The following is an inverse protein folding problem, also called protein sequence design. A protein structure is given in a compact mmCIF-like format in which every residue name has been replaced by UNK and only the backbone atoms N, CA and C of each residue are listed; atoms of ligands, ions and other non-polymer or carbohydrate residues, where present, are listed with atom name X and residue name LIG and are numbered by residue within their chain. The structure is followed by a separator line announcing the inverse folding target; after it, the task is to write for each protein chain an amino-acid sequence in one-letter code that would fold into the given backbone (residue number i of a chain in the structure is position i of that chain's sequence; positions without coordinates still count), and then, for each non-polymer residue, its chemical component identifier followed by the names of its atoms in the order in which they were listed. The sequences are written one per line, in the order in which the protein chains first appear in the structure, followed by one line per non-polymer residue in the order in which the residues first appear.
data_IF_353771198082
#
_entry.id   IF_353771198082
#
_cell.length_a   1.000
_cell.length_b   1.000
_cell.length_c   1.000
_cell.angle_alpha   90.00
_cell.angle_beta   90.00
_cell.angle_gamma   90.00
#
_symmetry.space_group_name_H-M   'P 1'
#
loop_
_entity.id
_entity.type
_entity.pdbx_description
1 polymer ?
#
# COMPACT_ATOMS: atom_id res chain seq x y z
N UNK A 1 -15.69 12.59 11.12
CA UNK A 1 -14.88 12.38 10.77
C UNK A 1 -14.57 10.68 10.18
N UNK A 2 -14.81 10.38 8.89
CA UNK A 2 -15.53 8.67 8.81
C UNK A 2 -13.92 8.09 8.97
N UNK A 3 -13.70 6.68 9.60
CA UNK A 3 -12.69 5.52 10.09
C UNK A 3 -12.48 5.09 8.48
N UNK A 4 -11.13 5.05 7.85
CA UNK A 4 -10.72 3.87 7.34
C UNK A 4 -10.14 2.71 7.34
N UNK A 5 -9.26 2.80 8.51
CA UNK A 5 -9.02 1.65 9.33
C UNK A 5 -9.54 1.44 10.93
N UNK A 6 -10.39 0.31 11.09
CA UNK A 6 -10.12 -0.21 12.71
C UNK A 6 -10.03 -1.60 12.61
N UNK A 7 -8.78 -1.56 13.96
CA UNK A 7 -8.50 -2.62 14.90
C UNK A 7 -9.05 -2.82 16.16
N UNK A 8 -9.61 -3.89 16.69
CA UNK A 8 -10.04 -4.04 18.00
C UNK A 8 -9.45 -5.23 18.36
N UNK A 9 -8.50 -4.96 19.20
CA UNK A 9 -8.18 -6.73 19.87
C UNK A 9 -7.49 -7.41 19.76
N UNK A 10 -6.32 -6.96 18.36
CA UNK A 10 -6.45 -7.87 17.41
C UNK A 10 -4.84 -8.50 18.22
N UNK A 11 -5.09 -9.88 17.89
CA UNK A 11 -3.50 -11.35 18.22
C UNK A 11 -3.03 -11.76 18.04
N UNK A 12 -1.59 -11.97 17.38
CA UNK A 12 -1.47 -12.80 16.50
C UNK A 12 -0.22 -13.12 17.49
N UNK A 13 0.02 -14.94 17.27
CA UNK A 13 1.42 -15.79 17.94
C UNK A 13 1.95 -16.80 16.49
N UNK A 14 2.90 -16.99 17.46
CA UNK A 14 3.58 -18.05 15.94
C UNK A 14 4.27 -19.25 16.95
N UNK A 15 3.84 -20.01 17.33
CA UNK A 15 4.40 -20.58 18.30
C UNK A 15 3.93 -20.11 19.13
N UNK A 16 5.45 -19.99 20.15
CA UNK A 16 5.15 -19.90 21.42
C UNK A 16 5.19 -18.30 21.57
N UNK A 17 5.56 -17.44 20.39
CA UNK A 17 6.06 -15.94 20.30
C UNK A 17 4.80 -15.32 20.01
N UNK A 18 4.44 -14.47 20.84
CA UNK A 18 3.65 -13.47 21.03
C UNK A 18 4.00 -12.07 19.62
N UNK A 19 3.47 -12.15 18.88
CA UNK A 19 4.00 -10.92 18.07
C UNK A 19 3.07 -10.22 17.61
N UNK A 20 1.76 -10.10 17.74
CA UNK A 20 0.63 -8.80 17.89
C UNK A 20 -0.10 -9.25 19.68
N UNK A 21 0.01 -8.52 20.54
CA UNK A 21 -0.91 -8.85 21.77
C UNK A 21 -2.10 -7.70 22.07
N UNK A 22 -3.53 -7.79 21.88
CA UNK A 22 -4.52 -6.92 22.02
C UNK A 22 -4.50 -5.64 21.48
N UNK A 23 -3.81 -5.34 20.29
CA UNK A 23 -3.72 -4.09 20.02
C UNK A 23 -4.74 -3.59 19.02
N UNK A 24 -5.47 -2.19 19.37
CA UNK A 24 -6.52 -1.30 18.89
C UNK A 24 -6.04 -0.38 18.35
N UNK A 25 -6.23 0.25 17.31
CA UNK A 25 -5.86 1.37 16.39
C UNK A 25 -7.12 1.91 15.43
N UNK A 26 -7.60 3.16 15.29
CA UNK A 26 -8.13 3.65 14.55
C UNK A 26 -7.56 5.02 13.08
N UNK A 27 -7.63 4.50 12.31
CA UNK A 27 -7.24 5.49 11.41
C UNK A 27 -8.51 6.33 10.02
N UNK A 28 -8.17 7.45 10.24
CA UNK A 28 -9.39 8.24 9.67
C UNK A 28 -9.13 8.46 8.55
N UNK A 29 -9.82 8.81 7.30
CA UNK A 29 -9.50 9.10 5.86
C UNK A 29 -8.64 10.41 5.77
N UNK A 30 -8.09 10.65 4.82
CA UNK A 30 -6.74 11.61 4.49
C UNK A 30 -6.02 12.30 5.87
N UNK A 31 -5.49 11.05 6.71
CA UNK A 31 -4.37 11.50 7.35
C UNK A 31 -3.29 10.23 7.32
N UNK A 32 -2.18 10.88 7.58
CA UNK A 32 -1.28 9.83 7.49
C UNK A 32 -0.88 9.18 8.70
N UNK A 33 -0.84 7.90 9.04
CA UNK A 33 -0.84 6.93 10.54
C UNK A 33 0.50 6.26 10.05
N UNK A 34 1.62 6.43 11.43
CA UNK A 34 2.99 6.24 11.23
C UNK A 34 3.01 4.45 12.45
N UNK A 35 3.30 3.49 12.23
CA UNK A 35 3.59 2.58 12.80
C UNK A 35 5.03 2.00 13.30
N UNK A 36 5.57 2.77 14.39
CA UNK A 36 6.76 2.67 14.85
C UNK A 36 6.91 1.92 15.48
N UNK A 37 8.35 1.26 15.64
CA UNK A 37 8.78 0.44 16.63
C UNK A 37 10.19 -0.53 16.03
N UNK A 38 10.66 -1.20 17.28
CA UNK A 38 12.01 -1.97 17.08
C UNK A 38 12.01 -2.92 15.64
N UNK A 39 12.99 -3.57 15.11
CA UNK A 39 12.59 -4.72 14.27
C UNK A 39 12.20 -5.80 15.12
N UNK A 40 10.98 -6.95 14.70
CA UNK A 40 10.76 -7.94 15.18
C UNK A 40 9.51 -7.28 15.98
N UNK A 41 9.35 -6.06 16.17
CA UNK A 41 8.14 -5.72 17.17
C UNK A 41 6.68 -5.97 16.25
N UNK A 42 6.10 -6.67 15.86
CA UNK A 42 5.20 -7.16 14.94
C UNK A 42 4.96 -6.15 13.80
N UNK A 43 5.47 -5.26 13.83
CA UNK A 43 5.03 -4.20 12.35
C UNK A 43 4.17 -4.93 11.14
N UNK A 44 5.20 -5.48 10.52
CA UNK A 44 4.96 -5.90 9.16
C UNK A 44 3.50 -7.08 9.69
N UNK A 45 3.62 -8.14 10.59
CA UNK A 45 2.52 -8.88 11.24
C UNK A 45 1.34 -8.25 10.89
N UNK A 46 1.26 -7.08 11.89
CA UNK A 46 -0.07 -6.03 11.90
C UNK A 46 -0.80 -5.74 10.82
N UNK A 47 0.65 -5.64 9.57
CA UNK A 47 -0.20 -4.21 8.28
C UNK A 47 -0.83 -5.61 7.68
N UNK A 48 -0.50 -6.71 7.57
CA UNK A 48 -0.57 -7.95 6.92
C UNK A 48 -1.77 -8.23 7.71
N UNK A 49 -2.07 -8.20 9.26
CA UNK A 49 -3.26 -8.93 9.26
C UNK A 49 -4.33 -7.66 8.52
N UNK A 50 -4.37 -6.29 9.09
CA UNK A 50 -5.05 -5.72 8.80
C UNK A 50 -5.48 -5.96 7.02
N UNK A 51 -4.28 -6.58 6.60
CA UNK A 51 -4.86 -6.48 5.00
C UNK A 51 -5.24 -7.88 4.53
N UNK A 52 -5.50 -8.68 5.90
CA UNK A 52 -6.03 -10.28 5.39
C UNK A 52 -5.19 -11.14 5.13
N UNK A 53 -3.66 -10.78 4.64
CA UNK A 53 -3.27 -11.71 4.40
C UNK A 53 -2.40 -12.59 4.84
N UNK A 54 -2.25 -12.14 6.48
CA UNK A 54 -2.20 -12.90 7.20
C UNK A 54 -3.58 -13.11 8.35
N UNK A 55 -3.77 -14.46 8.78
CA UNK A 55 -5.02 -14.79 9.35
C UNK A 55 -4.50 -14.10 11.09
N UNK A 56 -5.61 -13.49 11.76
CA UNK A 56 -4.98 -13.04 13.07
C UNK A 56 -5.89 -14.09 13.86
N UNK A 57 -5.14 -14.59 14.99
CA UNK A 57 -6.00 -15.31 16.19
C UNK A 57 -6.81 -14.66 16.93
N UNK A 58 -7.05 -13.53 17.47
CA UNK A 58 -8.65 -12.92 17.49
C UNK A 58 -8.01 -11.50 17.30
N UNK A 59 -9.53 -10.89 17.80
CA UNK A 59 -10.26 -9.86 17.36
C UNK A 59 -10.19 -9.63 15.91
N UNK A 60 -10.63 -8.26 15.53
CA UNK A 60 -11.67 -7.87 14.54
C UNK A 60 -10.46 -6.40 13.83
N UNK A 61 -11.08 -6.54 12.22
CA UNK A 61 -10.58 -6.06 11.58
C UNK A 61 -11.70 -5.08 10.28
N UNK A 62 -11.73 -4.32 10.32
CA UNK A 62 -12.25 -3.41 9.14
C UNK A 62 -11.42 -2.52 8.59
N UNK A 63 -11.17 -2.36 7.20
CA UNK A 63 -10.85 -1.10 6.05
C UNK A 63 -12.07 -1.14 5.18
N UNK A 64 -11.95 0.65 5.32
CA UNK A 64 -12.70 1.27 4.44
C UNK A 64 -14.35 0.21 4.59
N UNK A 65 -14.61 -0.14 6.18
CA UNK A 65 -15.96 -0.56 6.27
C UNK A 65 -16.19 -2.08 5.81
N UNK A 66 -14.64 -2.91 5.04
CA UNK A 66 -15.17 -4.25 4.76
C UNK A 66 -14.05 -4.85 5.64
N UNK A 67 -14.59 -6.07 5.94
CA UNK A 67 -13.66 -7.37 6.23
C UNK A 67 -12.26 -7.62 5.55
N UNK A 68 -11.50 -7.45 5.38
CA UNK A 68 -10.40 -7.59 4.74
C UNK A 68 -10.11 -9.33 4.44
N UNK A 69 -10.75 -10.13 5.12
CA UNK A 69 -10.67 -11.21 5.22
C UNK A 69 -11.81 -12.44 3.84
N UNK A 70 -13.24 -11.64 4.44
CA UNK A 70 -14.41 -11.79 3.74
C UNK A 70 -14.52 -10.94 1.99
N UNK A 71 -14.06 -9.96 2.31
CA UNK A 71 -14.41 -8.60 1.08
C UNK A 71 -13.18 -9.06 0.37
N UNK A 72 -12.45 -9.73 0.55
CA UNK A 72 -10.97 -9.58 -0.12
C UNK A 72 -10.59 -8.82 -1.40
N UNK A 73 -11.91 -9.41 -2.29
CA UNK A 73 -11.49 -9.36 -4.02
C UNK A 73 -12.04 -7.53 -4.23
N UNK A 74 -13.50 -7.24 -3.12
CA UNK A 74 -14.38 -5.20 -2.83
C UNK A 74 -12.57 -4.87 -2.46
N UNK A 75 -12.20 -5.04 -1.31
CA UNK A 75 -11.23 -4.72 -0.80
C UNK A 75 -10.06 -3.87 -1.57
N UNK A 76 -9.36 -4.80 -2.31
CA UNK A 76 -8.37 -4.99 -3.46
C UNK A 76 -8.64 -4.16 -4.52
N UNK A 77 -9.65 -3.63 -4.61
CA UNK A 77 -10.22 -2.00 -5.73
C UNK A 77 -9.69 -1.40 -5.11
N UNK A 78 -9.83 -1.29 -3.82
CA UNK A 78 -9.61 0.43 -3.38
C UNK A 78 -8.40 0.65 -2.43
N UNK A 79 -7.35 -0.49 -2.35
CA UNK A 79 -6.52 -0.27 -1.21
C UNK A 79 -5.32 -0.93 -2.30
N UNK A 80 -4.16 0.14 -2.51
CA UNK A 80 -2.95 0.04 -2.92
C UNK A 80 -1.53 -0.42 -1.76
N UNK A 81 -1.56 -1.11 -1.89
CA UNK A 81 -0.15 -2.03 -1.29
C UNK A 81 1.16 -2.01 -1.83
N UNK A 82 2.62 -1.29 -0.97
CA UNK A 82 3.26 -1.42 -1.59
C UNK A 82 3.84 -2.02 -0.30
N UNK A 83 4.69 -3.23 -0.92
CA UNK A 83 5.86 -3.99 0.12
C UNK A 83 7.10 -3.72 0.15
N UNK A 84 8.15 -4.36 1.25
CA UNK A 84 9.11 -4.22 1.28
C UNK A 84 10.18 -4.88 0.01
N UNK A 85 10.00 -5.52 -0.16
CA UNK A 85 10.31 -6.69 -1.27
C UNK A 85 9.29 -6.54 -2.54
N UNK A 86 9.71 -6.08 -3.45
CA UNK A 86 8.77 -6.85 -4.87
C UNK A 86 9.67 -7.50 -5.76
N UNK A 87 8.90 -8.58 -5.97
CA UNK A 87 9.61 -9.96 -7.10
C UNK A 87 9.04 -9.57 -8.43
N UNK A 88 9.73 -9.10 -9.24
CA UNK A 88 9.14 -8.99 -10.45
C UNK A 88 10.24 -9.58 -11.45
N UNK A 89 9.65 -9.95 -12.91
CA UNK A 89 10.81 -10.52 -13.76
C UNK A 89 11.62 -9.02 -14.08
N UNK A 90 13.21 -9.97 -13.70
CA UNK A 90 14.12 -8.65 -14.18
C UNK A 90 14.31 -8.27 -15.65
N UNK A 91 13.64 -8.70 -16.70
CA UNK A 91 14.17 -7.68 -17.78
C UNK A 91 12.52 -7.20 -18.17
N UNK A 92 11.41 -7.53 -17.17
CA UNK A 92 10.36 -6.69 -17.64
C UNK A 92 10.61 -5.00 -17.73
N UNK A 93 9.70 -4.46 -18.66
CA UNK A 93 9.70 -3.24 -19.06
C UNK A 93 8.65 -2.17 -18.00
N UNK A 94 9.14 -0.85 -17.31
CA UNK A 94 8.08 -0.01 -16.37
C UNK A 94 6.65 0.20 -16.96
N UNK A 95 6.56 -0.04 -18.40
CA UNK A 95 5.34 0.00 -19.21
C UNK A 95 4.73 -0.55 -18.81
N UNK A 96 5.15 -2.40 -18.97
CA UNK A 96 4.86 -3.72 -18.80
C UNK A 96 4.26 -4.26 -17.73
N UNK A 97 5.30 -3.53 -16.50
CA UNK A 97 4.58 -3.93 -14.95
C UNK A 97 3.70 -2.78 -14.98
N UNK A 98 3.37 -1.64 -15.04
CA UNK A 98 2.11 -0.83 -15.01
C UNK A 98 1.09 -1.48 -15.69
N UNK A 99 0.75 -1.95 -17.06
CA UNK A 99 0.17 -2.32 -17.53
C UNK A 99 -0.64 -3.69 -17.24
N UNK A 100 0.31 -4.65 -16.68
CA UNK A 100 0.07 -5.65 -15.55
C UNK A 100 -0.71 -5.40 -14.43
N UNK A 101 -0.50 -4.69 -13.78
CA UNK A 101 -0.42 -3.72 -12.33
C UNK A 101 -2.06 -2.96 -12.79
N UNK A 102 -2.54 -2.67 -13.66
CA UNK A 102 -3.43 -2.09 -14.25
C UNK A 102 -4.65 -3.07 -14.28
N UNK A 103 -4.02 -4.27 -14.97
CA UNK A 103 -5.56 -5.36 -15.77
C UNK A 103 -5.72 -6.50 -14.01
N UNK A 104 -5.21 -5.81 -12.91
CA UNK A 104 -5.64 -6.25 -11.87
C UNK A 104 -7.11 -5.45 -11.41
N UNK A 105 -7.43 -3.92 -11.85
CA UNK A 105 -8.29 -3.17 -10.92
C UNK A 105 -9.29 -2.76 -12.14
N UNK A 106 -10.69 -2.60 -12.00
CA UNK A 106 -11.86 -2.26 -12.59
C UNK A 106 -11.64 -1.14 -13.77
N UNK A 107 -11.11 -0.11 -12.64
CA UNK A 107 -10.99 1.54 -12.78
C UNK A 107 -9.58 1.69 -12.31
N UNK A 108 -8.73 1.54 -13.50
CA UNK A 108 -7.14 2.10 -12.75
C UNK A 108 -6.73 3.12 -13.19
N UNK A 109 -5.90 4.00 -12.47
CA UNK A 109 -5.49 5.27 -12.75
C UNK A 109 -4.77 5.06 -13.99
N UNK A 110 -4.73 6.29 -14.37
CA UNK A 110 -3.89 6.34 -15.86
C UNK A 110 -2.24 6.53 -15.39
N UNK A 111 -1.68 5.26 -15.47
CA UNK A 111 -0.13 5.31 -14.93
C UNK A 111 0.74 5.93 -15.49
N UNK A 112 0.59 6.26 -16.82
CA UNK A 112 1.14 7.45 -17.64
C UNK A 112 1.50 9.12 -17.07
N UNK A 113 0.14 9.08 -16.61
CA UNK A 113 0.22 10.56 -16.08
C UNK A 113 1.01 10.34 -14.70
N UNK A 114 0.53 9.45 -13.97
CA UNK A 114 1.32 9.15 -12.81
C UNK A 114 2.91 8.73 -12.67
N UNK A 115 3.56 8.33 -13.86
CA UNK A 115 4.78 8.11 -14.35
C UNK A 115 5.62 9.79 -14.39
N UNK A 116 4.81 10.63 -15.11
CA UNK A 116 5.23 12.15 -15.25
C UNK A 116 5.26 12.83 -14.34
N UNK A 117 4.22 12.59 -12.95
CA UNK A 117 3.55 12.97 -11.90
C UNK A 117 5.29 12.98 -10.87
N UNK A 118 5.95 11.69 -11.13
CA UNK A 118 6.30 11.17 -10.03
C UNK A 118 8.01 11.44 -10.60
N UNK A 119 7.79 11.69 -11.75
CA UNK A 119 9.60 12.39 -12.86
C UNK A 119 10.42 10.57 -13.48
N UNK A 120 8.99 9.51 -13.35
CA UNK A 120 9.65 8.60 -14.29
C UNK A 120 9.42 8.23 -15.72
N UNK A 121 8.36 9.25 -16.00
CA UNK A 121 7.73 9.28 -17.54
C UNK A 121 8.80 8.64 -18.85
N UNK A 122 10.24 9.30 -18.64
CA UNK A 122 11.16 8.71 -19.72
C UNK A 122 11.94 7.82 -19.34
N UNK A 123 11.03 7.04 -18.35
CA UNK A 123 11.55 5.39 -18.33
C UNK A 123 10.70 4.50 -18.58
N UNK A 124 10.02 4.90 -18.92
CA UNK A 124 8.75 4.05 -19.40
C UNK A 124 8.93 2.95 -20.18
N UNK A 125 9.70 2.72 -21.02
CA UNK A 125 10.20 1.85 -21.82
C UNK A 125 11.97 1.14 -21.15
N UNK A 126 12.23 1.60 -20.33
CA UNK A 126 13.57 0.82 -19.79
C UNK A 126 13.14 -0.25 -19.05
N UNK A 127 13.64 -1.37 -18.80
CA UNK A 127 13.59 -2.29 -17.59
C UNK A 127 13.89 -2.46 -16.40
N UNK A 128 13.23 -2.97 -15.44
CA UNK A 128 12.81 -2.57 -14.04
C UNK A 128 14.06 -2.78 -13.35
N UNK A 129 14.86 -3.25 -13.85
CA UNK A 129 16.24 -3.34 -13.47
C UNK A 129 17.23 -2.29 -13.28
N UNK A 130 17.45 -1.70 -14.91
CA UNK A 130 18.10 -0.81 -15.11
C UNK A 130 17.89 0.68 -14.17
N UNK A 131 16.53 0.58 -13.59
CA UNK A 131 16.36 1.93 -12.70
C UNK A 131 17.50 1.93 -11.19
N UNK A 132 17.55 2.89 -11.26
CA UNK A 132 18.24 3.96 -9.90
C UNK A 132 17.36 3.13 -8.82
N UNK A 133 17.89 3.18 -7.72
CA UNK A 133 17.07 3.27 -6.81
C UNK A 133 15.81 4.18 -5.92
N UNK A 134 16.27 5.00 -6.29
CA UNK A 134 15.40 6.17 -6.34
C UNK A 134 14.47 6.06 -7.60
N UNK A 135 14.71 6.16 -8.54
CA UNK A 135 13.54 5.77 -9.68
C UNK A 135 12.66 4.36 -9.49
N UNK A 136 13.44 3.54 -8.96
CA UNK A 136 12.48 2.15 -8.22
C UNK A 136 11.71 2.27 -7.35
N UNK A 137 11.82 3.22 -6.42
CA UNK A 137 11.35 3.52 -5.32
C UNK A 137 9.98 4.27 -6.06
N UNK A 138 10.11 4.84 -6.87
CA UNK A 138 8.91 6.10 -7.51
C UNK A 138 8.42 5.02 -8.33
N UNK A 139 8.60 4.18 -9.39
CA UNK A 139 8.04 3.06 -9.56
C UNK A 139 6.65 2.79 -8.93
N UNK A 140 7.32 1.83 -7.68
CA UNK A 140 6.72 0.96 -6.52
C UNK A 140 5.60 1.95 -6.30
N UNK A 141 5.94 3.48 -5.90
CA UNK A 141 4.91 4.57 -5.38
C UNK A 141 3.86 4.37 -6.31
N UNK A 142 4.41 4.72 -7.85
CA UNK A 142 3.13 4.88 -8.74
C UNK A 142 2.33 3.58 -9.39
N UNK A 143 3.13 2.58 -8.62
CA UNK A 143 2.22 0.85 -9.26
C UNK A 143 1.07 1.12 -7.28
N UNK A 144 1.50 1.13 -6.24
CA UNK A 144 0.38 1.79 -5.54
C UNK A 144 -1.38 2.15 -5.61
N UNK A 145 -1.00 3.26 -6.34
CA UNK A 145 -2.81 4.40 -6.90
C UNK A 145 -2.94 4.07 -8.04
N UNK A 146 -2.39 2.95 -8.38
CA UNK A 146 -2.72 2.15 -9.92
C UNK A 146 -4.49 1.56 -9.24
N UNK A 147 -4.37 1.43 -8.50
CA UNK A 147 -5.87 1.04 -8.03
C UNK A 147 -6.41 1.67 -7.13
N UNK A 148 -6.51 2.89 -7.15
CA UNK A 148 -7.81 3.37 -6.67
C UNK A 148 -7.82 5.06 -6.52
N UNK A 149 -7.62 6.45 -7.10
CA UNK A 149 -7.66 7.45 -7.06
C UNK A 149 -7.58 8.22 -8.11
N UNK A 150 -8.66 8.47 -8.79
CA UNK A 150 -8.67 9.81 -9.79
C UNK A 150 -9.14 10.94 -8.41
N UNK A 151 -9.30 10.76 -7.35
CA UNK A 151 -9.73 11.64 -6.66
C UNK A 151 -8.45 12.35 -5.35
N UNK A 152 -7.46 11.72 -4.72
CA UNK A 152 -6.60 11.61 -4.72
C UNK A 152 -5.20 12.82 -4.98
N UNK A 153 -5.40 12.70 -6.58
CA UNK A 153 -4.20 13.12 -6.83
C UNK A 153 -4.64 14.87 -7.57
N UNK A 154 -6.18 15.06 -7.92
CA UNK A 154 -6.64 15.93 -8.39
C UNK A 154 -6.94 17.15 -7.28
N UNK A 155 -6.32 17.15 -5.78
CA UNK A 155 -6.80 18.30 -4.91
C UNK A 155 -5.41 18.72 -5.00
N UNK A 156 -5.32 20.08 -5.33
CA UNK A 156 -3.69 20.86 -5.43
C UNK A 156 -3.98 20.91 -3.28
N UNK A 157 -2.96 20.32 -2.56
CA UNK A 157 -2.82 20.45 -1.06
C UNK A 157 -3.15 18.88 -1.05
N UNK A 158 -3.10 17.86 -1.14
CA UNK A 158 -2.73 16.55 -0.58
C UNK A 158 -1.69 15.97 -0.81
N UNK A 159 -0.71 15.71 0.75
CA UNK A 159 -0.21 15.28 1.25
C UNK A 159 1.20 15.09 1.04
N UNK A 160 1.97 15.59 -0.28
CA UNK A 160 3.00 15.52 -1.05
C UNK A 160 4.00 16.83 -0.81
N UNK A 161 3.28 17.91 -0.22
CA UNK A 161 3.49 19.79 -0.30
C UNK A 161 3.99 19.88 0.85
N UNK A 162 4.79 19.26 1.80
CA UNK A 162 5.89 20.09 3.14
C UNK A 162 7.02 19.43 3.22
N UNK A 163 7.98 20.08 1.95
CA UNK A 163 9.30 19.78 2.33
C UNK A 163 9.90 19.80 3.57
N UNK A 164 10.82 18.96 4.52
CA UNK A 164 11.08 19.12 5.55
C UNK A 164 12.57 19.48 5.46
N UNK A 165 13.09 20.99 5.11
CA UNK A 165 13.98 21.66 5.20
C UNK A 165 14.61 22.03 6.92
N UNK A 166 15.01 21.06 7.70
CA UNK A 166 15.72 21.98 8.45
C UNK A 166 16.62 20.32 8.80
#
# INVERSE_FOLDING_TARGET
MQTAIKVEQLSKSYGNLLAIDQISLSVKYGTVYGLLGANGAGKSTTIECILGTKKADSGTVSVLGLNPKEDRRRLFQNVGVQFQENNYQPEIKVSELCDETACLYKAPADWKTLCEKFGIGSKIDHAVKNLSGGERQRLFIVLAPISTLPDLIQKPGGMFGKSCRN
#
